data_IF_323451924980
#
_entry.id   IF_323451924980
#
_cell.length_a   1.000
_cell.length_b   1.000
_cell.length_c   1.000
_cell.angle_alpha   90.00
_cell.angle_beta   90.00
_cell.angle_gamma   90.00
#
_symmetry.space_group_name_H-M   'P 1'
#
loop_
_entity.id
_entity.type
_entity.pdbx_description
1 polymer ?
#
# COMPACT_ATOMS: atom_id res chain seq x y z
N UNK A 1 13.91 -12.89 -4.09
CA UNK A 1 13.48 -11.81 -5.03
C UNK A 1 15.09 -10.79 -4.57
N UNK A 2 15.22 -10.72 -5.97
CA UNK A 2 16.67 -10.12 -6.60
C UNK A 2 16.77 -8.98 -5.56
N UNK A 3 16.05 -8.14 -6.27
CA UNK A 3 16.29 -6.43 -5.87
C UNK A 3 16.61 -6.66 -4.56
N UNK A 4 15.36 -6.89 -3.48
CA UNK A 4 15.64 -6.69 -2.33
C UNK A 4 17.34 -7.08 -1.50
N UNK A 5 17.66 -8.47 -2.20
CA UNK A 5 19.01 -9.21 -1.62
C UNK A 5 20.24 -7.59 -2.24
N UNK A 6 19.31 -7.49 -2.90
CA UNK A 6 20.77 -6.21 -3.93
C UNK A 6 20.52 -5.08 -2.53
N UNK A 7 19.35 -4.53 -2.10
CA UNK A 7 19.41 -3.57 -1.52
C UNK A 7 19.99 -3.93 0.21
N UNK A 8 19.74 -5.19 0.63
CA UNK A 8 20.19 -5.77 1.67
C UNK A 8 22.04 -5.50 1.95
N UNK A 9 22.23 -5.98 0.61
CA UNK A 9 23.73 -5.96 0.17
C UNK A 9 24.36 -4.59 0.70
N UNK A 10 23.78 -3.84 -0.55
CA UNK A 10 24.01 -2.26 -0.32
C UNK A 10 24.44 -2.10 1.16
N UNK A 11 23.22 -1.91 2.03
CA UNK A 11 23.10 -1.32 3.59
C UNK A 11 24.24 -2.31 3.98
N UNK A 12 24.49 -3.69 3.96
CA UNK A 12 25.85 -4.12 4.76
C UNK A 12 27.18 -3.32 4.46
N UNK A 13 27.27 -3.12 2.55
CA UNK A 13 28.64 -2.81 2.40
C UNK A 13 29.13 -1.57 2.93
N UNK A 14 27.53 -0.76 3.17
CA UNK A 14 28.27 0.61 4.08
C UNK A 14 27.99 0.61 5.17
N UNK A 15 28.15 -0.47 6.00
CA UNK A 15 28.38 -0.57 7.13
C UNK A 15 26.86 -0.62 8.20
N UNK A 16 25.72 -0.58 7.91
CA UNK A 16 24.63 -0.32 8.29
C UNK A 16 24.33 -1.88 8.82
N UNK A 17 23.26 -1.73 10.11
CA UNK A 17 22.61 -2.98 10.31
C UNK A 17 20.98 -3.05 9.82
N UNK A 18 20.73 -3.77 9.08
CA UNK A 18 19.29 -3.93 8.64
C UNK A 18 18.62 -4.84 9.43
N UNK A 19 17.13 -4.87 9.40
CA UNK A 19 16.26 -5.40 10.21
C UNK A 19 16.32 -6.85 9.76
N UNK A 20 16.49 -7.36 8.63
CA UNK A 20 16.86 -8.99 8.06
C UNK A 20 18.37 -9.12 9.22
N UNK A 21 18.78 -8.47 9.08
CA UNK A 21 20.43 -9.05 9.37
C UNK A 21 20.86 -8.38 10.91
N UNK A 22 20.03 -7.98 11.85
CA UNK A 22 20.03 -7.74 13.08
C UNK A 22 20.26 -8.62 13.84
N UNK A 23 21.00 -8.73 15.23
CA UNK A 23 21.11 -9.92 15.76
C UNK A 23 20.02 -9.73 17.36
N UNK A 24 19.59 -10.18 18.24
CA UNK A 24 19.01 -10.08 19.65
C UNK A 24 19.73 -9.37 20.24
N UNK A 25 18.95 -8.52 20.88
CA UNK A 25 19.87 -7.02 21.27
C UNK A 25 20.54 -6.28 20.44
N UNK A 26 20.37 -6.24 19.09
CA UNK A 26 20.74 -4.97 17.84
C UNK A 26 19.53 -4.09 17.66
N UNK A 27 19.45 -2.84 17.98
CA UNK A 27 18.47 -2.39 17.12
C UNK A 27 18.94 -2.07 15.24
N UNK A 28 18.09 -1.89 14.66
CA UNK A 28 18.32 -1.59 13.23
C UNK A 28 18.65 -0.22 12.45
N UNK A 29 19.02 0.00 11.47
CA UNK A 29 19.11 1.45 10.85
C UNK A 29 18.42 1.33 9.76
N UNK A 30 18.19 0.24 9.04
CA UNK A 30 17.86 0.31 7.82
C UNK A 30 16.53 -0.87 7.70
N UNK A 31 15.42 -0.14 7.36
CA UNK A 31 14.42 -1.19 6.85
C UNK A 31 14.17 -1.40 5.63
N UNK A 32 14.24 -2.35 4.50
CA UNK A 32 14.35 -2.62 3.28
C UNK A 32 12.81 -3.05 2.91
N UNK A 33 11.92 -2.77 2.29
CA UNK A 33 10.49 -3.15 1.68
C UNK A 33 10.51 -2.79 0.40
N UNK A 34 9.87 -4.12 -0.59
CA UNK A 34 9.59 -3.18 -1.96
C UNK A 34 8.15 -4.19 -1.82
N UNK A 35 6.91 -3.49 -1.90
CA UNK A 35 5.24 -3.68 -1.17
C UNK A 35 4.67 -4.18 -2.07
N UNK A 36 4.10 -3.18 -3.27
CA UNK A 36 3.87 -3.14 -4.46
C UNK A 36 4.20 -2.40 -5.76
N UNK A 37 3.64 -2.89 -6.63
CA UNK A 37 3.91 -2.61 -8.37
C UNK A 37 3.47 -0.87 -8.39
N UNK A 38 2.35 -0.30 -7.43
CA UNK A 38 1.44 0.59 -7.28
C UNK A 38 1.09 1.25 -5.71
N UNK A 39 0.99 2.15 -5.43
CA UNK A 39 0.93 2.26 -4.05
C UNK A 39 -0.89 2.22 -3.80
N UNK A 40 -1.49 2.53 -4.92
CA UNK A 40 -2.64 2.30 -4.89
C UNK A 40 -3.81 1.28 -4.71
N UNK A 41 -2.89 0.41 -4.97
CA UNK A 41 -2.95 -1.20 -4.29
C UNK A 41 -3.56 -1.19 -2.97
N UNK A 42 -3.17 0.06 -2.37
CA UNK A 42 -3.63 -0.63 -0.80
C UNK A 42 -4.70 0.24 -0.49
N UNK A 43 -5.50 1.28 -1.37
CA UNK A 43 -6.94 1.59 -1.33
C UNK A 43 -8.19 0.53 -1.35
N UNK A 44 -7.52 -0.27 -2.48
CA UNK A 44 -8.20 -1.71 -2.87
C UNK A 44 -8.14 -2.67 -1.38
N UNK A 45 -7.38 -2.47 -0.76
CA UNK A 45 -7.00 -2.75 0.97
C UNK A 45 -8.07 -2.43 1.56
N UNK A 46 -8.52 -1.41 1.60
CA UNK A 46 -9.96 -0.68 2.39
C UNK A 46 -10.83 0.30 1.44
N UNK A 47 -11.83 -0.98 0.99
CA UNK A 47 -12.72 -0.79 0.53
C UNK A 47 -13.71 0.55 0.92
N UNK A 48 -13.93 0.40 2.49
CA UNK A 48 -14.75 0.93 2.93
C UNK A 48 -14.39 2.51 2.73
N UNK A 49 -12.74 2.58 2.79
CA UNK A 49 -12.43 3.58 2.60
C UNK A 49 -12.43 4.45 1.64
N UNK A 50 -12.32 3.67 0.48
CA UNK A 50 -13.06 4.66 -0.55
C UNK A 50 -14.05 5.06 -0.84
N UNK A 51 -15.01 3.94 -0.15
CA UNK A 51 -17.19 4.35 0.11
C UNK A 51 -17.02 5.49 0.85
N UNK A 52 -16.35 5.74 1.70
CA UNK A 52 -16.14 6.98 3.04
C UNK A 52 -15.77 8.19 2.08
N UNK A 53 -14.36 8.30 1.25
CA UNK A 53 -14.20 9.06 0.11
C UNK A 53 -15.26 9.67 -1.01
N UNK A 54 -15.73 8.14 -1.46
CA UNK A 54 -16.71 8.65 -2.52
C UNK A 54 -18.32 7.47 -2.66
N UNK A 55 -19.24 8.03 -1.43
CA UNK A 55 -20.00 7.49 -1.45
C UNK A 55 -20.96 6.85 -2.58
N UNK A 56 -20.88 7.12 -3.70
CA UNK A 56 -21.15 6.69 -4.97
C UNK A 56 -20.44 5.26 -5.66
N UNK A 57 -19.54 5.28 -5.05
CA UNK A 57 -18.74 3.84 -5.28
C UNK A 57 -19.40 2.40 -4.73
N UNK A 58 -19.93 2.07 -5.73
CA UNK A 58 -20.70 0.52 -5.31
C UNK A 58 -20.60 -0.37 -3.97
N UNK A 59 -20.67 -0.67 -3.26
CA UNK A 59 -20.59 -1.41 -2.37
C UNK A 59 -20.40 -3.03 -2.74
N UNK A 60 -20.74 -3.87 -4.03
CA UNK A 60 -20.22 -4.43 -4.54
C UNK A 60 -18.76 -4.54 -4.93
N UNK A 61 -17.68 -4.06 -5.03
CA UNK A 61 -16.66 -3.59 -5.42
C UNK A 61 -15.72 -4.94 -4.58
N UNK A 62 -16.10 -4.74 -2.90
CA UNK A 62 -15.29 -5.65 -2.18
C UNK A 62 -15.30 -7.42 -3.12
N UNK A 63 -15.90 -7.63 -3.46
CA UNK A 63 -16.47 -9.17 -3.64
C UNK A 63 -16.20 -9.19 -5.26
N UNK A 64 -15.61 -7.90 -6.02
CA UNK A 64 -14.85 -8.20 -7.37
C UNK A 64 -13.67 -8.88 -7.46
N UNK A 65 -13.70 -9.83 -8.20
CA UNK A 65 -12.18 -10.85 -8.35
C UNK A 65 -11.01 -10.20 -8.45
N UNK A 66 -10.91 -9.14 -9.40
CA UNK A 66 -10.09 -8.41 -9.92
C UNK A 66 -9.28 -7.32 -8.69
N UNK A 67 -10.24 -6.92 -7.13
CA UNK A 67 -9.60 -6.62 -6.58
C UNK A 67 -9.57 -7.39 -4.73
N UNK A 68 -9.79 -8.76 -5.37
CA UNK A 68 -10.10 -9.41 -4.22
C UNK A 68 -8.60 -9.99 -3.56
N UNK A 69 -7.20 -9.60 -4.45
CA UNK A 69 -6.24 -9.59 -3.84
C UNK A 69 -5.78 -8.13 -3.96
N UNK A 70 -5.13 -7.23 -3.14
CA UNK A 70 -4.64 -6.02 -3.99
C UNK A 70 -3.69 -5.81 -4.30
N UNK A 71 -2.47 -7.00 -3.51
CA UNK A 71 -1.28 -7.05 -3.78
C UNK A 71 -0.89 -7.21 -5.15
N UNK A 72 -1.89 -8.05 -6.10
CA UNK A 72 -2.25 -8.95 -6.99
C UNK A 72 -2.69 -7.91 -8.19
N UNK A 73 -2.78 -7.02 -7.93
CA UNK A 73 -3.11 -6.01 -9.04
C UNK A 73 -1.85 -5.70 -9.71
N UNK A 74 -1.89 -5.79 -11.14
CA UNK A 74 -0.49 -5.88 -12.17
C UNK A 74 -1.06 -4.56 -13.22
N UNK A 75 -0.14 -4.12 -13.42
CA UNK A 75 0.33 -2.96 -14.65
C UNK A 75 -1.02 -2.37 -14.93
N UNK A 76 -1.81 -1.45 -13.83
CA UNK A 76 -3.00 -0.66 -13.90
C UNK A 76 -3.95 -0.46 -13.08
N UNK A 77 -2.92 -0.23 -11.37
CA UNK A 77 -4.12 -0.20 -10.42
C UNK A 77 -4.72 0.91 -10.13
N UNK A 78 -3.73 2.49 -10.37
CA UNK A 78 -4.46 3.82 -10.64
C UNK A 78 -5.17 3.48 -11.54
N UNK A 79 -5.07 3.15 -12.67
CA UNK A 79 -6.16 2.73 -14.10
C UNK A 79 -7.45 2.61 -14.00
N UNK A 80 -7.81 1.28 -12.49
CA UNK A 80 -8.58 0.40 -12.18
C UNK A 80 -9.20 1.54 -11.33
N UNK A 81 -8.92 2.39 -9.97
CA UNK A 81 -9.16 2.85 -9.64
C UNK A 81 -10.00 4.26 -9.97
N UNK A 82 -9.29 4.47 -11.16
CA UNK A 82 -9.91 5.33 -12.34
C UNK A 82 -11.26 5.19 -13.08
N UNK A 83 -11.25 4.06 -13.48
CA UNK A 83 -11.92 3.18 -13.93
C UNK A 83 -13.40 3.35 -12.77
N UNK A 84 -13.17 2.87 -11.61
CA UNK A 84 -14.02 2.66 -10.59
C UNK A 84 -14.95 3.84 -10.16
N UNK A 85 -14.14 4.83 -9.92
CA UNK A 85 -14.56 6.30 -9.71
C UNK A 85 -15.10 7.18 -10.46
N UNK A 86 -14.29 7.17 -12.19
CA UNK A 86 -15.22 7.59 -13.32
C UNK A 86 -16.54 7.19 -13.53
N UNK A 87 -16.57 5.95 -13.02
CA UNK A 87 -18.26 5.06 -13.51
C UNK A 87 -18.96 5.53 -12.52
N UNK A 88 -18.77 5.73 -10.84
CA UNK A 88 -19.43 6.06 -9.63
C UNK A 88 -19.89 8.29 -10.16
N UNK A 89 -19.04 8.50 -11.16
CA UNK A 89 -19.26 10.01 -11.20
C UNK A 89 -18.62 11.02 -10.99
N UNK A 90 -17.31 10.57 -10.38
CA UNK A 90 -16.35 11.61 -9.97
C UNK A 90 -14.76 11.64 -11.42
N UNK A 91 -14.15 12.57 -11.14
CA UNK A 91 -13.01 12.84 -12.25
C UNK A 91 -13.54 12.10 -13.48
N UNK A 92 -14.37 13.10 -14.05
CA UNK A 92 -15.05 12.87 -15.50
C UNK A 92 -13.54 12.82 -16.87
N UNK A 93 -12.68 13.95 -16.33
CA UNK A 93 -11.33 14.31 -16.80
C UNK A 93 -10.29 13.96 -16.83
N UNK A 94 -10.13 12.82 -16.23
CA UNK A 94 -9.14 11.98 -15.61
C UNK A 94 -8.84 11.89 -13.68
N UNK A 95 -8.74 10.85 -13.33
CA UNK A 95 -8.14 10.58 -11.62
C UNK A 95 -6.75 11.39 -11.58
N UNK A 96 -7.77 13.06 -10.62
CA UNK A 96 -6.55 13.43 -9.37
C UNK A 96 -5.69 12.64 -8.37
N UNK A 97 -4.79 12.21 -9.11
CA UNK A 97 -4.32 11.11 -7.87
C UNK A 97 -3.79 11.61 -6.65
N UNK A 98 -3.31 13.08 -6.65
CA UNK A 98 -3.09 13.52 -5.43
C UNK A 98 -4.23 13.99 -4.32
N UNK A 99 -5.24 14.43 -5.01
CA UNK A 99 -6.34 15.06 -4.29
C UNK A 99 -7.01 13.15 -4.00
N UNK A 100 -7.72 12.32 -4.51
CA UNK A 100 -7.78 10.83 -4.52
C UNK A 100 -6.78 10.33 -3.20
N UNK A 101 -6.05 10.24 -3.46
CA UNK A 101 -4.48 9.64 -2.25
C UNK A 101 -5.06 10.28 -1.04
N UNK A 102 -5.09 11.67 -0.78
CA UNK A 102 -5.22 12.22 0.12
C UNK A 102 -6.95 12.28 1.20
N UNK A 103 -7.56 12.07 0.33
CA UNK A 103 -9.22 11.72 0.08
C UNK A 103 -9.15 10.12 0.96
N UNK A 104 -9.08 9.40 0.29
CA UNK A 104 -9.23 8.01 0.88
C UNK A 104 -8.02 7.59 1.78
N UNK A 105 -7.20 8.00 1.93
CA UNK A 105 -5.93 7.65 2.80
C UNK A 105 -6.70 8.41 4.18
N UNK A 106 -7.28 9.40 4.32
CA UNK A 106 -7.87 9.94 5.32
C UNK A 106 -9.23 8.96 6.46
N UNK A 107 -9.43 8.17 5.61
CA UNK A 107 -10.55 7.12 6.12
C UNK A 107 -10.30 5.20 5.97
N UNK A 108 -8.75 5.16 6.01
CA UNK A 108 -8.08 3.66 6.04
C UNK A 108 -7.80 3.81 7.34
N UNK A 109 -8.53 2.14 7.52
CA UNK A 109 -8.09 1.68 8.91
C UNK A 109 -6.95 0.81 8.79
N UNK A 110 -6.39 0.64 9.72
CA UNK A 110 -4.95 0.46 9.53
C UNK A 110 -5.19 -1.30 9.69
N UNK A 111 -6.36 -1.39 10.62
CA UNK A 111 -6.51 -3.14 11.10
C UNK A 111 -7.44 -3.90 10.07
N UNK A 112 -7.94 -2.86 9.40
CA UNK A 112 -8.98 -3.66 8.45
C UNK A 112 -8.48 -3.64 6.57
N UNK A 113 -7.48 -3.28 6.84
CA UNK A 113 -6.92 -2.84 5.58
C UNK A 113 -6.42 -4.41 5.42
N UNK A 114 -6.99 -5.32 3.83
CA UNK A 114 -6.43 -6.39 4.11
C UNK A 114 -5.73 -6.63 2.38
N UNK A 115 -4.79 -5.30 2.09
CA UNK A 115 -3.35 -5.70 1.75
C UNK A 115 -2.03 -6.23 2.36
N UNK A 116 -1.67 -7.14 2.25
CA UNK A 116 -0.72 -7.77 3.12
C UNK A 116 0.61 -6.88 3.10
N UNK A 117 0.86 -6.44 2.06
CA UNK A 117 1.76 -5.47 2.18
C UNK A 117 1.88 -3.94 2.77
N UNK A 118 0.51 -3.85 2.87
CA UNK A 118 0.37 -2.20 3.22
C UNK A 118 0.76 -2.75 5.05
N UNK A 119 0.06 -3.74 5.38
CA UNK A 119 0.19 -4.51 6.53
C UNK A 119 1.74 -4.37 6.99
N UNK A 120 2.65 -5.04 6.34
CA UNK A 120 3.76 -5.00 6.38
C UNK A 120 4.73 -3.62 6.17
N UNK A 121 3.89 -2.75 5.54
CA UNK A 121 4.33 -1.14 5.70
C UNK A 121 3.99 -0.44 7.03
N UNK A 122 3.09 -0.90 7.27
CA UNK A 122 2.47 -0.22 9.06
C UNK A 122 3.08 -1.17 9.98
N UNK A 123 3.57 -2.09 10.26
CA UNK A 123 4.36 -2.86 10.80
C UNK A 123 5.91 -2.71 11.20
N UNK A 124 6.20 -2.80 9.58
CA UNK A 124 7.65 -1.99 9.26
C UNK A 124 8.20 -0.34 10.45
N UNK A 125 7.34 0.39 10.41
CA UNK A 125 6.85 1.82 11.04
C UNK A 125 6.62 1.89 12.52
N UNK A 126 6.02 1.12 12.99
CA UNK A 126 5.84 0.89 14.10
C UNK A 126 6.84 0.16 14.72
N UNK A 127 7.55 -0.38 13.84
CA UNK A 127 8.97 -0.97 14.93
C UNK A 127 9.94 -0.01 14.44
N UNK A 128 10.06 1.27 14.02
CA UNK A 128 10.82 2.36 14.23
C UNK A 128 10.53 3.02 15.14
N UNK A 129 8.95 3.48 15.19
CA UNK A 129 8.57 4.31 16.24
C UNK A 129 8.99 3.79 18.05
N UNK A 130 8.68 2.79 17.84
CA UNK A 130 8.89 2.16 19.44
C UNK A 130 10.33 2.21 19.77
N UNK A 131 11.06 3.14 19.05
CA UNK A 131 12.39 3.15 20.04
C UNK A 131 12.12 4.24 20.97
#
# INVERSE_FOLDING_TARGET
MALKQKLEGIAKQTGFITKTSRTNNQDFQVLNRIVVEELEAWFFGDINAIRQAYPRVSQNLINQKPYRNPDNIKGGTWEALEKILNKAGYFQGGLQKLVCAREISGYMNLNENRSKSFQIFVQGLLEIIKT
#
